data_IF_400458174066
#
_entry.id   IF_400458174066
#
_cell.length_a   1.000
_cell.length_b   1.000
_cell.length_c   1.000
_cell.angle_alpha   90.00
_cell.angle_beta   90.00
_cell.angle_gamma   90.00
#
_symmetry.space_group_name_H-M   'P 1'
#
loop_
_entity.id
_entity.type
_entity.pdbx_description
1 polymer ?
#
# COMPACT_ATOMS: atom_id res chain seq x y z
N UNK A 1 -7.31 -13.04 35.06
CA UNK A 1 -6.67 -11.26 34.98
C UNK A 1 -6.30 -11.14 33.77
N UNK A 2 -6.38 -9.58 33.24
CA UNK A 2 -6.17 -9.28 32.09
C UNK A 2 -4.28 -9.44 32.45
N UNK A 3 -4.11 -8.75 33.33
CA UNK A 3 -2.77 -8.40 33.60
C UNK A 3 -1.73 -9.43 33.39
N UNK A 4 -2.19 -10.57 33.45
CA UNK A 4 -1.54 -12.16 33.22
C UNK A 4 -0.80 -12.23 32.08
N UNK A 5 -1.83 -11.64 30.92
CA UNK A 5 -1.51 -12.57 29.50
C UNK A 5 -0.96 -11.40 28.53
N UNK A 6 -0.74 -9.92 29.25
CA UNK A 6 -0.79 -8.92 28.78
C UNK A 6 0.04 -7.92 29.61
N UNK A 7 1.03 -7.51 29.05
CA UNK A 7 2.25 -6.55 30.09
C UNK A 7 2.01 -5.13 28.55
N UNK A 8 1.94 -4.19 29.48
CA UNK A 8 1.45 -2.94 28.26
C UNK A 8 2.95 -2.49 28.29
N UNK A 9 3.52 -1.79 26.65
CA UNK A 9 4.54 -0.84 27.51
C UNK A 9 3.75 0.41 27.69
N UNK A 10 5.14 2.10 27.77
CA UNK A 10 4.65 3.29 28.52
C UNK A 10 3.31 3.76 27.62
N UNK A 11 3.77 3.74 26.13
CA UNK A 11 2.61 4.42 25.36
C UNK A 11 0.69 3.62 25.70
N UNK A 12 1.08 2.24 25.48
CA UNK A 12 0.05 1.30 25.75
C UNK A 12 -0.58 1.48 27.29
N UNK A 13 -0.10 1.76 28.01
CA UNK A 13 0.13 2.33 29.48
C UNK A 13 -1.28 3.55 30.00
N UNK A 14 -0.36 4.73 28.97
CA UNK A 14 -0.93 5.96 28.77
C UNK A 14 -2.51 6.11 28.06
N UNK A 15 -2.84 4.96 27.27
CA UNK A 15 -3.80 4.86 26.39
C UNK A 15 -5.05 4.30 27.40
N UNK A 16 -4.79 3.14 28.29
CA UNK A 16 -5.40 2.25 28.93
C UNK A 16 -6.05 2.91 29.97
N UNK A 17 -4.93 3.98 30.78
CA UNK A 17 -5.11 4.57 32.31
C UNK A 17 -6.25 5.84 31.73
N UNK A 18 -5.88 5.99 30.51
CA UNK A 18 -6.93 7.66 30.25
C UNK A 18 -8.19 7.00 30.11
N UNK A 19 -9.30 8.07 30.47
CA UNK A 19 -11.00 7.82 30.90
C UNK A 19 -11.91 8.26 29.64
N UNK A 20 -10.96 8.77 28.91
CA UNK A 20 -11.87 9.55 27.88
C UNK A 20 -12.62 8.39 27.01
N UNK A 21 -14.31 8.46 26.90
CA UNK A 21 -14.52 7.52 25.82
C UNK A 21 -14.69 7.31 24.37
N UNK A 22 -14.16 8.24 23.40
CA UNK A 22 -13.14 8.27 22.57
C UNK A 22 -11.94 8.30 22.46
N UNK A 23 -11.01 7.54 21.77
CA UNK A 23 -9.65 7.10 21.45
C UNK A 23 -8.96 6.99 20.11
N UNK A 24 -8.35 7.91 19.86
CA UNK A 24 -8.01 7.98 18.52
C UNK A 24 -6.02 7.94 18.41
N UNK A 25 -6.22 6.75 18.02
CA UNK A 25 -4.47 6.18 17.99
C UNK A 25 -3.96 6.35 16.52
N UNK A 26 -3.22 7.65 15.85
CA UNK A 26 -2.74 8.06 15.10
C UNK A 26 -0.85 7.28 14.97
N UNK A 27 -0.41 6.10 14.58
CA UNK A 27 0.71 5.60 15.01
C UNK A 27 1.18 4.54 14.27
N UNK A 28 3.04 4.60 14.38
CA UNK A 28 3.22 3.79 13.31
C UNK A 28 3.23 2.43 13.25
N UNK A 29 3.18 1.71 12.42
CA UNK A 29 3.55 -0.01 12.00
C UNK A 29 4.22 -0.80 12.74
N UNK A 30 3.59 -1.95 13.59
CA UNK A 30 4.84 -2.31 14.67
C UNK A 30 4.51 -1.65 16.11
N UNK A 31 3.65 -0.61 16.35
CA UNK A 31 4.05 0.14 17.32
C UNK A 31 2.74 -0.62 18.27
N UNK A 32 2.50 -1.49 17.95
CA UNK A 32 1.48 -2.60 18.96
C UNK A 32 0.00 -1.72 19.10
N UNK A 33 -0.75 -0.95 18.15
CA UNK A 33 -1.94 -0.98 17.95
C UNK A 33 -3.06 -1.24 18.46
N UNK A 34 -3.04 -2.66 17.34
CA UNK A 34 -4.24 -3.29 17.49
C UNK A 34 -3.87 -4.60 18.92
N UNK A 35 -3.20 -4.17 19.33
CA UNK A 35 -3.17 -5.08 21.16
C UNK A 35 -3.55 -4.09 21.63
N UNK A 36 -2.94 -2.98 21.83
CA UNK A 36 -3.96 -1.79 22.56
C UNK A 36 -5.00 -1.59 22.89
N UNK A 37 -5.53 -1.69 21.51
CA UNK A 37 -6.88 -1.80 21.12
C UNK A 37 -7.96 -2.99 21.85
N UNK A 38 -7.52 -4.21 21.51
CA UNK A 38 -7.89 -5.30 22.36
C UNK A 38 -7.79 -5.28 23.38
N UNK A 39 -7.21 -4.79 24.27
CA UNK A 39 -7.16 -4.74 25.95
C UNK A 39 -7.98 -3.52 26.25
N UNK A 40 -7.93 -2.86 25.44
CA UNK A 40 -9.00 -1.84 25.84
C UNK A 40 -10.16 -2.09 26.00
N UNK A 41 -10.57 -2.34 24.66
CA UNK A 41 -12.15 -3.84 24.65
C UNK A 41 -12.20 -4.61 25.72
N UNK A 42 -11.47 -5.50 25.85
CA UNK A 42 -11.48 -6.10 27.04
C UNK A 42 -11.41 -5.55 28.87
N UNK A 43 -10.49 -4.48 28.60
CA UNK A 43 -11.21 -3.86 29.79
C UNK A 43 -12.09 -3.21 29.67
N UNK A 44 -12.81 -3.10 29.30
CA UNK A 44 -14.34 -1.93 29.32
C UNK A 44 -15.17 -3.05 29.17
N UNK A 45 -14.99 -3.96 28.69
CA UNK A 45 -15.86 -5.37 28.90
C UNK A 45 -16.07 -5.74 30.18
N UNK A 46 -14.69 -6.27 30.69
CA UNK A 46 -14.80 -6.65 32.13
C UNK A 46 -15.51 -5.63 33.29
N UNK A 47 -15.15 -4.03 33.68
CA UNK A 47 -15.32 -3.59 33.81
C UNK A 47 -16.99 -3.02 33.61
N UNK A 48 -17.75 -3.00 32.71
CA UNK A 48 -19.18 -3.20 32.51
C UNK A 48 -19.87 -4.38 33.16
N UNK A 49 -19.05 -5.62 33.75
CA UNK A 49 -19.52 -6.57 34.35
C UNK A 49 -19.93 -6.64 35.90
N UNK A 50 -19.35 -5.16 36.48
CA UNK A 50 -19.40 -4.45 37.72
C UNK A 50 -20.60 -3.55 37.93
N UNK A 51 -20.55 -2.90 36.32
CA UNK A 51 -21.64 -2.07 36.80
C UNK A 51 -23.06 -2.22 37.36
N UNK A 52 -23.54 -1.85 38.26
CA UNK A 52 -24.84 -1.99 39.02
C UNK A 52 -26.11 -1.04 38.31
N UNK A 53 -26.60 -1.30 37.26
CA UNK A 53 -27.90 -0.88 36.53
C UNK A 53 -28.97 -1.01 37.16
N UNK A 54 -29.10 0.49 37.53
CA UNK A 54 -31.12 0.41 38.71
C UNK A 54 -31.62 -0.16 37.64
N UNK A 55 -32.16 -0.78 36.43
CA UNK A 55 -33.00 -0.95 35.95
C UNK A 55 -32.94 -2.55 35.40
N UNK A 56 -33.78 -3.09 35.24
CA UNK A 56 -34.01 -5.02 35.08
C UNK A 56 -33.59 -4.68 33.36
N UNK A 57 -32.88 -3.64 32.61
CA UNK A 57 -33.14 -3.42 31.25
C UNK A 57 -31.62 -3.07 30.39
N UNK A 58 -30.47 -4.09 30.93
CA UNK A 58 -28.99 -3.52 30.97
C UNK A 58 -29.14 -4.84 29.98
N UNK A 59 -28.68 -4.40 28.50
CA UNK A 59 -28.37 -4.88 26.87
C UNK A 59 -27.23 -5.89 27.24
N UNK A 60 -26.88 -6.76 26.97
CA UNK A 60 -25.40 -8.10 26.67
C UNK A 60 -24.81 -6.57 26.41
N UNK A 61 -23.19 -6.60 26.60
CA UNK A 61 -22.51 -6.55 26.06
C UNK A 61 -22.25 -6.62 24.43
N UNK A 62 -22.15 -5.42 23.78
CA UNK A 62 -21.84 -5.77 22.13
C UNK A 62 -20.71 -4.61 21.59
N UNK A 63 -19.70 -5.61 21.34
CA UNK A 63 -18.61 -4.87 20.51
C UNK A 63 -18.50 -5.20 19.01
N UNK A 64 -18.45 -3.98 18.27
CA UNK A 64 -17.92 -4.35 17.27
C UNK A 64 -16.60 -3.93 16.85
N UNK A 65 -15.70 -4.74 15.82
CA UNK A 65 -14.55 -4.55 15.47
C UNK A 65 -14.60 -4.31 13.85
N UNK A 66 -14.46 -2.89 13.45
CA UNK A 66 -14.56 -3.06 11.77
C UNK A 66 -13.55 -2.72 11.29
N UNK A 67 -13.26 -3.69 10.21
CA UNK A 67 -12.31 -3.00 9.68
C UNK A 67 -12.45 -2.26 8.18
N UNK A 68 -11.36 -2.76 6.94
CA UNK A 68 -11.42 -1.67 5.70
C UNK A 68 -12.31 -3.06 5.24
N UNK A 69 -11.80 -4.08 5.08
CA UNK A 69 -12.44 -5.62 4.35
C UNK A 69 -12.28 -7.07 5.52
N UNK A 70 -13.13 -7.87 4.73
CA UNK A 70 -13.34 -9.55 5.38
C UNK A 70 -11.45 -9.91 5.41
N UNK A 71 -10.83 -10.02 4.61
CA UNK A 71 -9.33 -10.69 4.58
C UNK A 71 -8.45 -9.20 5.56
N UNK A 72 -8.45 -8.52 5.85
CA UNK A 72 -8.06 -7.92 6.91
C UNK A 72 -8.63 -7.86 8.08
N UNK A 73 -9.70 -7.78 8.01
CA UNK A 73 -10.28 -8.56 9.86
C UNK A 73 -9.91 -9.93 9.66
N UNK A 74 -9.49 -10.56 9.10
CA UNK A 74 -9.20 -12.05 10.02
C UNK A 74 -8.07 -11.85 10.09
N UNK A 75 -7.20 -11.37 9.82
CA UNK A 75 -5.89 -10.78 10.86
C UNK A 75 -5.72 -10.90 12.06
N UNK A 76 -6.99 -9.58 12.42
CA UNK A 76 -7.76 -9.09 13.79
C UNK A 76 -8.06 -9.83 14.25
N UNK A 77 -8.79 -11.03 13.65
CA UNK A 77 -9.52 -12.39 14.25
C UNK A 77 -8.88 -13.35 14.93
N UNK A 78 -7.84 -13.73 14.32
CA UNK A 78 -6.87 -14.60 15.04
C UNK A 78 -6.20 -13.82 15.85
N UNK A 79 -5.68 -12.79 16.42
CA UNK A 79 -5.23 -11.97 17.02
C UNK A 79 -5.73 -12.18 18.33
N UNK A 80 -7.59 -11.53 17.92
CA UNK A 80 -8.02 -12.45 19.33
C UNK A 80 -7.91 -13.25 19.88
N UNK A 81 -8.63 -14.12 18.93
CA UNK A 81 -8.69 -15.90 19.41
C UNK A 81 -7.11 -16.31 19.62
N UNK A 82 -6.05 -15.29 19.46
CA UNK A 82 -5.13 -16.17 20.19
C UNK A 82 -4.78 -15.69 21.75
N UNK A 83 -5.59 -14.64 21.89
CA UNK A 83 -4.97 -14.09 23.23
C UNK A 83 -6.17 -13.59 23.99
N UNK A 84 -7.64 -14.09 23.31
CA UNK A 84 -8.75 -14.08 24.59
C UNK A 84 -8.67 -15.54 25.59
N UNK A 85 -8.51 -15.03 26.77
CA UNK A 85 -8.64 -16.16 27.96
C UNK A 85 -10.13 -16.79 27.48
N UNK A 86 -10.11 -18.15 27.57
CA UNK A 86 -10.87 -19.06 27.54
C UNK A 86 -11.59 -19.20 28.62
N UNK A 87 -11.29 -18.51 29.60
CA UNK A 87 -11.96 -18.84 30.87
C UNK A 87 -13.47 -17.74 30.61
N UNK A 88 -12.71 -16.57 29.40
CA UNK A 88 -14.04 -15.51 29.60
C UNK A 88 -14.75 -15.65 28.36
N UNK A 89 -14.83 -16.81 27.37
CA UNK A 89 -15.51 -17.56 26.45
C UNK A 89 -16.20 -18.63 26.54
N UNK A 90 -17.95 -18.19 26.11
CA UNK A 90 -18.85 -19.21 26.87
C UNK A 90 -18.40 -20.10 25.64
N UNK A 91 -18.40 -21.88 26.59
CA UNK A 91 -18.61 -23.04 26.04
C UNK A 91 -19.53 -22.84 24.52
N UNK A 92 -18.20 -22.85 23.13
CA UNK A 92 -19.03 -23.33 21.80
C UNK A 92 -19.38 -21.50 21.57
N UNK A 93 -18.69 -20.79 22.46
CA UNK A 93 -19.02 -19.21 21.99
C UNK A 93 -18.06 -18.67 20.84
N UNK A 94 -16.93 -19.44 20.25
CA UNK A 94 -16.07 -18.58 18.73
C UNK A 94 -17.22 -19.39 17.49
N UNK A 95 -17.76 -18.42 17.23
CA UNK A 95 -18.16 -18.95 15.78
C UNK A 95 -17.35 -18.12 14.70
N UNK A 96 -16.19 -18.97 13.86
CA UNK A 96 -15.04 -18.87 13.33
C UNK A 96 -15.93 -18.22 12.00
N UNK A 97 -16.78 -18.76 11.43
CA UNK A 97 -17.18 -18.71 10.13
C UNK A 97 -17.43 -17.36 9.97
N UNK A 98 -18.53 -16.92 10.94
CA UNK A 98 -19.45 -15.78 11.60
C UNK A 98 -18.05 -14.62 12.13
N UNK A 99 -17.35 -15.12 12.38
CA UNK A 99 -16.51 -14.63 13.08
C UNK A 99 -16.83 -13.34 14.30
N UNK A 100 -17.47 -14.06 15.59
CA UNK A 100 -18.24 -13.91 16.45
C UNK A 100 -17.55 -14.69 17.38
N UNK A 101 -17.32 -13.82 18.42
CA UNK A 101 -17.20 -14.27 19.85
C UNK A 101 -18.38 -13.77 21.26
N UNK A 102 -18.79 -15.09 21.69
CA UNK A 102 -19.89 -14.99 22.70
C UNK A 102 -19.08 -14.91 23.77
N UNK A 103 -19.08 -13.55 24.85
CA UNK A 103 -18.46 -14.20 26.17
C UNK A 103 -19.33 -14.17 27.84
N UNK A 104 -18.80 -14.66 28.38
CA UNK A 104 -19.49 -15.01 29.94
C UNK A 104 -19.64 -13.82 30.42
N UNK A 105 -20.93 -13.35 30.96
CA UNK A 105 -21.16 -12.75 31.76
C UNK A 105 -21.08 -12.82 33.10
N UNK A 106 -22.28 -11.94 33.75
CA UNK A 106 -22.61 -12.19 35.19
C UNK A 106 -24.26 -12.27 35.19
N UNK A 107 -24.59 -12.52 36.56
CA UNK A 107 -26.08 -12.41 36.73
C UNK A 107 -27.08 -10.81 36.53
N UNK A 108 -25.94 -9.83 36.51
CA UNK A 108 -26.02 -8.88 35.98
C UNK A 108 -26.42 -7.69 34.22
N UNK A 109 -25.03 -8.93 34.15
CA UNK A 109 -24.92 -9.00 32.32
C UNK A 109 -24.69 -9.78 31.89
N UNK A 110 -25.33 -10.95 31.53
CA UNK A 110 -25.24 -12.50 31.33
C UNK A 110 -24.31 -12.69 30.04
N UNK A 111 -24.44 -12.13 29.30
CA UNK A 111 -23.04 -12.28 27.98
C UNK A 111 -22.72 -10.80 27.52
N UNK A 112 -21.50 -11.50 26.83
CA UNK A 112 -21.10 -10.40 26.08
C UNK A 112 -21.24 -10.68 24.49
N UNK A 113 -20.58 -10.08 23.50
CA UNK A 113 -20.66 -10.45 22.25
C UNK A 113 -19.60 -9.62 21.47
N UNK A 114 -18.64 -9.87 20.77
CA UNK A 114 -17.33 -9.43 19.75
C UNK A 114 -18.08 -9.72 18.51
N UNK A 115 -18.26 -8.73 17.86
CA UNK A 115 -18.31 -8.92 16.40
C UNK A 115 -17.66 -8.26 15.35
N UNK A 116 -16.69 -8.86 14.28
CA UNK A 116 -16.00 -8.15 13.52
C UNK A 116 -17.04 -8.13 12.05
N UNK A 117 -16.87 -6.54 11.74
CA UNK A 117 -17.77 -6.35 10.84
C UNK A 117 -16.55 -5.93 9.82
N UNK A 118 -16.84 -5.67 8.66
CA UNK A 118 -16.23 -4.84 7.20
C UNK A 118 -16.75 -3.81 6.80
N UNK A 119 -15.92 -2.96 6.76
CA UNK A 119 -16.57 -1.35 6.12
C UNK A 119 -16.66 -1.38 4.38
N UNK A 120 -16.36 -2.88 3.78
CA UNK A 120 -16.36 -2.47 2.34
C UNK A 120 -17.34 -2.34 2.06
N UNK A 121 -18.86 -2.39 2.59
CA UNK A 121 -20.63 -2.65 2.40
C UNK A 121 -20.65 -1.60 4.13
N UNK A 122 -20.92 0.08 3.44
CA UNK A 122 -21.44 0.73 4.77
C UNK A 122 -22.83 0.83 5.09
N UNK A 123 -23.55 -0.10 4.06
CA UNK A 123 -24.80 0.28 4.30
C UNK A 123 -25.17 -1.38 5.45
N UNK A 124 -24.44 -2.29 5.39
CA UNK A 124 -24.59 -3.56 6.29
C UNK A 124 -24.15 -3.03 8.27
N UNK A 125 -23.36 -1.66 8.52
CA UNK A 125 -23.02 -0.98 9.22
C UNK A 125 -24.30 -0.13 10.51
N UNK A 126 -25.60 -0.32 10.61
CA UNK A 126 -26.81 0.23 10.88
C UNK A 126 -27.18 -0.28 11.91
N UNK A 127 -27.41 -1.70 12.08
CA UNK A 127 -28.26 -2.67 12.60
C UNK A 127 -28.61 -2.61 14.03
N UNK A 128 -27.27 -2.06 14.55
CA UNK A 128 -27.11 -2.66 16.31
C UNK A 128 -26.70 -1.25 16.79
N UNK A 129 -27.37 -1.21 18.32
CA UNK A 129 -26.30 -0.52 19.27
C UNK A 129 -25.20 -0.88 19.51
N UNK A 130 -23.95 -0.56 19.96
CA UNK A 130 -23.12 -0.86 20.86
C UNK A 130 -22.63 -0.43 21.65
N UNK A 131 -21.93 -1.08 22.57
CA UNK A 131 -21.08 -0.67 23.79
C UNK A 131 -19.49 -0.31 23.82
N UNK A 132 -19.35 -0.93 22.71
CA UNK A 132 -17.86 -0.56 22.33
C UNK A 132 -17.51 -0.51 20.64
N UNK A 133 -17.10 0.41 20.01
CA UNK A 133 -16.41 0.75 18.69
C UNK A 133 -15.02 0.45 18.42
N UNK A 134 -14.77 -0.89 18.03
CA UNK A 134 -13.44 -0.40 17.60
C UNK A 134 -13.11 0.09 16.07
N UNK A 135 -12.48 1.09 15.34
CA UNK A 135 -12.37 0.60 13.80
C UNK A 135 -10.97 0.86 13.88
N UNK A 136 -10.39 -0.50 13.33
CA UNK A 136 -8.90 -0.97 12.83
C UNK A 136 -8.41 -0.51 11.45
N UNK A 137 -7.15 -0.19 11.11
CA UNK A 137 -6.62 0.40 9.86
C UNK A 137 -7.73 1.74 9.29
N UNK A 138 -8.09 2.25 10.40
CA UNK A 138 -8.83 3.42 10.60
C UNK A 138 -8.82 4.32 8.63
N UNK A 139 -7.15 4.65 8.52
CA UNK A 139 -6.73 5.24 7.36
C UNK A 139 -7.35 4.96 6.10
N UNK A 140 -7.62 3.37 6.42
CA UNK A 140 -8.45 2.42 5.21
C UNK A 140 -9.90 1.97 5.20
N UNK A 141 -10.45 2.78 6.08
CA UNK A 141 -12.35 2.70 6.09
C UNK A 141 -12.34 4.32 5.55
N UNK A 142 -13.50 4.10 4.72
CA UNK A 142 -14.21 5.07 4.00
C UNK A 142 -15.20 5.99 4.82
N UNK A 143 -15.08 7.24 4.18
CA UNK A 143 -15.79 8.23 5.32
C UNK A 143 -17.48 7.80 5.53
N UNK A 144 -17.97 7.09 4.60
CA UNK A 144 -19.43 6.98 4.46
C UNK A 144 -19.49 5.88 5.44
N UNK A 145 -18.72 4.95 5.40
CA UNK A 145 -18.48 3.60 6.67
C UNK A 145 -18.50 4.04 7.79
N UNK A 146 -17.78 5.15 8.19
CA UNK A 146 -17.46 5.78 9.43
C UNK A 146 -18.66 6.57 9.71
N UNK A 147 -19.25 7.32 9.00
CA UNK A 147 -20.13 7.84 9.09
C UNK A 147 -21.76 7.23 9.63
N UNK A 148 -21.70 6.02 8.78
CA UNK A 148 -22.91 4.94 9.43
C UNK A 148 -22.47 4.06 10.92
N UNK A 149 -20.93 4.34 11.28
CA UNK A 149 -20.59 3.68 12.50
C UNK A 149 -21.06 4.20 13.95
N UNK A 150 -20.98 5.86 13.77
CA UNK A 150 -21.32 7.18 14.71
C UNK A 150 -22.44 6.85 15.18
N UNK A 151 -24.04 6.70 14.81
CA UNK A 151 -25.23 6.62 15.76
C UNK A 151 -24.75 5.38 16.59
N UNK A 152 -24.51 4.10 16.01
CA UNK A 152 -24.70 2.80 16.64
C UNK A 152 -24.01 3.32 18.34
N UNK A 153 -22.92 4.20 18.30
CA UNK A 153 -22.52 4.68 19.48
C UNK A 153 -23.93 5.56 20.39
N UNK A 154 -24.67 5.70 20.06
CA UNK A 154 -25.69 6.97 20.54
C UNK A 154 -26.98 5.81 21.12
N UNK A 155 -26.96 4.71 21.13
CA UNK A 155 -27.79 3.60 21.78
C UNK A 155 -27.94 3.98 23.05
N UNK A 156 -29.09 3.90 23.64
CA UNK A 156 -29.95 4.00 25.20
C UNK A 156 -29.25 2.84 25.44
N UNK A 157 -28.89 3.42 27.05
CA UNK A 157 -28.94 1.66 27.75
C UNK A 157 -26.46 1.88 27.55
N UNK A 158 -26.64 2.31 26.47
CA UNK A 158 -24.81 1.44 26.15
C UNK A 158 -23.75 2.30 26.66
N UNK A 159 -22.57 1.96 26.70
CA UNK A 159 -21.34 2.65 27.35
C UNK A 159 -20.79 3.26 26.52
N UNK A 160 -20.99 3.27 25.40
CA UNK A 160 -20.75 4.29 24.38
C UNK A 160 -19.47 4.63 24.12
N UNK A 161 -18.62 3.77 24.38
CA UNK A 161 -16.83 4.11 23.92
C UNK A 161 -16.27 3.32 22.92
N UNK A 162 -15.30 4.22 21.94
CA UNK A 162 -14.59 4.33 20.84
C UNK A 162 -13.11 3.68 20.85
N UNK A 163 -12.34 3.33 19.91
CA UNK A 163 -11.33 3.12 19.96
C UNK A 163 -10.91 3.39 18.16
N UNK A 164 -10.13 4.19 17.58
CA UNK A 164 -10.23 3.99 16.38
C UNK A 164 -8.18 3.89 16.09
N UNK A 165 -7.74 3.17 15.29
CA UNK A 165 -6.44 2.97 15.35
C UNK A 165 -5.87 2.76 13.61
N UNK A 166 -4.78 3.76 13.71
CA UNK A 166 -4.36 3.55 11.59
C UNK A 166 -2.90 4.60 12.15
N UNK A 167 -2.40 4.02 10.69
CA UNK A 167 -1.01 4.94 9.99
C UNK A 167 -1.92 6.31 10.15
N UNK A 168 -1.69 7.15 9.77
CA UNK A 168 -2.10 8.43 9.28
C UNK A 168 -2.64 8.43 7.99
N UNK A 169 -3.67 9.39 7.55
CA UNK A 169 -4.23 8.91 6.25
C UNK A 169 -3.29 8.99 4.82
N UNK A 170 -3.63 9.19 3.56
CA UNK A 170 -2.98 9.91 2.63
C UNK A 170 -3.02 11.25 2.49
N UNK A 171 -4.38 11.20 3.23
CA UNK A 171 -5.23 12.99 2.74
C UNK A 171 -5.67 13.63 3.68
N UNK A 172 -5.98 15.13 4.03
CA UNK A 172 -6.04 16.15 5.46
C UNK A 172 -7.41 15.86 5.15
N UNK A 173 -8.45 15.50 4.29
CA UNK A 173 -10.06 15.67 4.15
C UNK A 173 -10.27 14.07 4.87
N UNK A 174 -9.47 13.51 4.77
CA UNK A 174 -9.91 11.84 5.42
C UNK A 174 -10.68 12.12 6.74
N UNK A 175 -11.87 11.22 7.11
CA UNK A 175 -12.73 11.43 8.37
C UNK A 175 -11.54 11.59 9.50
N UNK A 176 -10.28 10.00 9.49
CA UNK A 176 -9.71 9.67 10.19
C UNK A 176 -8.76 11.38 11.03
N UNK A 177 -8.12 11.83 9.73
CA UNK A 177 -7.24 13.45 9.97
C UNK A 177 -7.85 13.70 10.65
N UNK A 178 -9.79 14.61 10.22
CA UNK A 178 -10.34 15.56 10.75
C UNK A 178 -10.84 15.03 12.21
N UNK A 179 -11.19 13.91 12.35
CA UNK A 179 -11.15 13.43 13.97
C UNK A 179 -10.13 13.57 14.76
N UNK A 180 -9.09 13.61 14.32
CA UNK A 180 -8.08 13.65 15.27
C UNK A 180 -7.55 14.55 15.46
N UNK A 181 -7.80 16.11 14.69
CA UNK A 181 -7.30 16.81 14.63
C UNK A 181 -8.77 18.15 15.47
N UNK A 182 -9.61 17.39 15.14
CA UNK A 182 -10.69 18.20 16.17
C UNK A 182 -10.72 17.56 17.78
N UNK A 183 -10.20 16.39 17.54
CA UNK A 183 -9.87 16.22 19.50
C UNK A 183 -8.41 16.96 19.75
N UNK A 184 -7.77 17.20 18.81
CA UNK A 184 -6.27 17.71 19.15
C UNK A 184 -6.72 19.14 19.47
N UNK A 185 -7.57 19.52 18.83
CA UNK A 185 -7.57 21.27 18.94
C UNK A 185 -9.29 21.31 20.21
N UNK A 186 -9.33 20.37 21.14
CA UNK A 186 -9.90 20.60 22.08
C UNK A 186 -11.83 20.53 21.46
N UNK A 187 -12.39 20.17 20.76
CA UNK A 187 -13.68 20.42 19.81
C UNK A 187 -14.17 19.55 20.11
N UNK A 188 -13.77 17.96 20.59
CA UNK A 188 -14.34 16.87 21.35
C UNK A 188 -14.44 16.32 22.09
N UNK A 189 -15.41 16.72 23.29
CA UNK A 189 -15.45 16.31 24.89
C UNK A 189 -14.99 14.74 25.37
N UNK A 190 -14.31 14.63 25.78
CA UNK A 190 -14.17 13.48 26.60
C UNK A 190 -13.74 12.26 25.30
N UNK A 191 -12.76 12.59 24.66
CA UNK A 191 -11.76 12.21 23.54
C UNK A 191 -10.58 12.55 24.01
N UNK A 192 -9.39 11.76 23.76
CA UNK A 192 -8.55 11.68 23.37
C UNK A 192 -7.43 10.87 22.02
N UNK A 193 -6.61 12.06 21.40
CA UNK A 193 -5.51 11.63 20.40
C UNK A 193 -4.34 11.54 20.92
N UNK A 194 -3.58 10.29 20.52
CA UNK A 194 -2.53 9.73 20.62
C UNK A 194 -1.32 9.66 19.59
N UNK A 195 -0.59 10.18 19.30
CA UNK A 195 0.54 9.61 18.15
C UNK A 195 1.81 9.39 18.89
N UNK A 196 3.13 7.81 18.02
CA UNK A 196 3.74 7.85 18.18
C UNK A 196 4.36 6.80 17.30
N UNK A 197 5.75 6.83 17.22
CA UNK A 197 6.23 6.35 15.73
C UNK A 197 6.67 4.68 16.31
N UNK A 198 6.83 3.84 15.33
CA UNK A 198 7.31 2.20 15.29
C UNK A 198 8.28 2.23 16.66
N UNK A 199 9.20 3.07 16.16
CA UNK A 199 10.55 3.18 17.23
C UNK A 199 9.75 3.29 18.96
N UNK A 200 8.99 3.83 19.23
CA UNK A 200 8.69 3.73 20.52
C UNK A 200 8.22 2.79 21.10
N UNK A 201 8.12 1.64 20.63
CA UNK A 201 7.59 0.31 21.21
C UNK A 201 8.70 -0.41 21.44
N UNK A 202 9.41 -0.81 22.93
CA UNK A 202 10.43 -1.23 23.34
C UNK A 202 11.02 -2.41 23.20
N UNK A 203 9.98 -3.59 22.48
CA UNK A 203 9.95 -5.05 21.97
C UNK A 203 10.15 -4.69 20.98
N UNK A 204 10.71 -3.89 19.57
CA UNK A 204 11.15 -4.01 18.78
C UNK A 204 12.37 -4.46 19.03
N UNK A 205 13.44 -5.50 18.38
CA UNK A 205 14.76 -5.91 18.39
C UNK A 205 15.32 -4.84 18.02
N UNK A 206 16.66 -5.40 17.50
CA UNK A 206 17.59 -4.36 16.29
C UNK A 206 17.31 -5.20 15.26
N UNK A 207 17.26 -6.49 14.90
CA UNK A 207 17.47 -6.65 13.75
C UNK A 207 15.55 -6.37 13.24
N UNK A 208 15.14 -6.16 13.84
CA UNK A 208 13.45 -5.30 13.95
C UNK A 208 13.69 -3.86 13.11
N UNK A 209 14.22 -3.05 13.90
CA UNK A 209 14.37 -1.89 13.90
C UNK A 209 15.59 -1.57 12.30
N UNK A 210 16.52 -2.11 12.10
CA UNK A 210 17.41 -2.47 10.97
C UNK A 210 16.55 -2.88 9.49
N UNK A 211 15.42 -3.74 9.76
CA UNK A 211 14.44 -4.25 8.81
C UNK A 211 14.01 -3.11 8.32
N UNK A 212 13.17 -2.31 9.68
CA UNK A 212 12.25 -1.06 9.23
C UNK A 212 13.26 0.10 8.25
N UNK A 213 14.26 0.43 8.76
CA UNK A 213 15.32 1.18 8.46
C UNK A 213 15.52 0.87 6.59
N UNK A 214 15.50 -0.30 6.33
CA UNK A 214 15.97 -0.98 4.88
C UNK A 214 14.61 -0.62 3.93
N UNK A 215 13.86 -0.25 4.59
CA UNK A 215 12.42 -0.42 3.87
C UNK A 215 12.92 0.91 3.40
N UNK A 216 13.31 2.11 3.89
CA UNK A 216 13.54 3.72 2.90
C UNK A 216 14.25 3.23 1.61
N UNK A 217 14.88 2.40 1.45
CA UNK A 217 15.42 1.94 0.19
C UNK A 217 14.89 1.53 -0.65
N UNK A 218 13.38 1.17 -0.38
CA UNK A 218 12.02 0.45 -1.61
C UNK A 218 11.13 0.96 -1.46
N UNK A 219 10.96 1.96 -0.74
CA UNK A 219 9.66 3.25 -0.40
C UNK A 219 10.15 4.38 -0.12
N UNK A 220 8.99 5.34 -0.78
CA UNK A 220 9.12 6.65 -0.94
C UNK A 220 9.53 7.15 0.31
N UNK A 221 10.31 8.18 0.65
CA UNK A 221 10.13 9.16 2.39
C UNK A 221 8.92 9.11 2.51
N UNK A 222 8.19 10.12 2.07
CA UNK A 222 6.99 10.02 2.73
C UNK A 222 6.30 9.16 3.02
N UNK A 223 5.94 7.96 2.24
CA UNK A 223 5.49 7.06 2.69
C UNK A 223 5.94 5.90 3.68
N UNK A 224 7.35 6.00 4.25
CA UNK A 224 7.96 5.82 5.00
C UNK A 224 7.65 6.28 6.06
N UNK A 225 7.71 8.20 6.31
CA UNK A 225 7.67 8.85 7.27
C UNK A 225 6.08 8.34 7.66
N UNK A 226 5.07 8.05 7.11
CA UNK A 226 3.59 8.01 7.47
C UNK A 226 3.67 6.41 8.03
N UNK A 227 4.21 5.60 7.40
CA UNK A 227 4.23 4.42 8.24
C UNK A 227 4.70 3.82 9.59
N UNK A 228 5.99 4.31 9.33
CA UNK A 228 6.99 4.41 10.73
C UNK A 228 6.88 5.53 11.87
N UNK A 229 6.72 6.73 10.73
CA UNK A 229 7.08 7.43 12.07
C UNK A 229 5.72 8.04 12.19
N UNK A 230 4.21 8.02 11.90
CA UNK A 230 3.21 8.45 12.02
C UNK A 230 3.35 10.18 11.57
N UNK A 231 3.88 10.45 10.66
CA UNK A 231 4.20 11.75 10.25
C UNK A 231 3.17 11.87 9.25
N UNK A 232 1.89 12.70 9.12
CA UNK A 232 1.38 13.37 8.31
C UNK A 232 2.27 14.34 7.34
N UNK A 233 2.25 14.48 6.18
CA UNK A 233 2.84 15.94 5.15
C UNK A 233 1.96 16.17 4.23
N UNK A 234 0.89 16.87 5.22
CA UNK A 234 0.20 17.76 4.11
C UNK A 234 0.30 18.62 2.32
N UNK A 235 1.68 18.95 2.50
CA UNK A 235 2.52 19.70 1.63
C UNK A 235 2.91 18.68 0.25
N UNK A 236 3.35 17.75 0.73
CA UNK A 236 3.88 16.69 0.08
C UNK A 236 3.16 15.94 -1.25
N UNK A 237 3.49 16.63 -2.19
CA UNK A 237 3.11 16.13 -3.54
C UNK A 237 3.85 15.24 -3.48
N UNK A 238 3.06 14.52 -4.63
CA UNK A 238 3.80 12.62 -4.97
C UNK A 238 5.11 12.49 -4.86
N UNK A 239 5.82 14.02 -5.87
CA UNK A 239 6.81 14.01 -6.35
C UNK A 239 7.93 14.79 -5.46
N UNK A 240 9.07 14.74 -4.87
CA UNK A 240 9.43 15.45 -4.35
C UNK A 240 11.00 15.80 -5.36
N UNK A 241 11.62 16.74 -4.40
CA UNK A 241 12.67 18.03 -4.88
C UNK A 241 12.70 17.63 -6.33
N UNK A 242 12.13 17.73 -7.00
CA UNK A 242 11.69 18.39 -8.43
C UNK A 242 12.87 19.30 -9.20
N UNK A 243 13.19 20.23 -8.12
CA UNK A 243 14.37 21.44 -8.44
C UNK A 243 15.38 20.87 -8.56
N UNK A 244 15.69 19.85 -7.52
CA UNK A 244 16.79 19.38 -7.24
C UNK A 244 17.33 18.19 -8.23
N UNK A 245 16.10 17.64 -9.56
CA UNK A 245 16.47 17.23 -10.41
C UNK A 245 16.56 18.13 -11.61
N UNK A 246 16.66 18.86 -11.25
CA UNK A 246 16.41 20.21 -13.06
C UNK A 246 18.11 19.80 -13.02
N UNK A 247 18.44 19.50 -14.23
CA UNK A 247 19.86 19.80 -14.94
C UNK A 247 20.15 19.83 -16.45
N UNK A 248 21.07 20.43 -16.71
CA UNK A 248 20.82 20.48 -18.26
C UNK A 248 20.09 20.86 -19.08
N UNK A 249 20.50 20.54 -20.07
CA UNK A 249 19.83 20.82 -21.00
C UNK A 249 19.57 19.59 -22.51
N UNK A 250 18.30 19.38 -23.39
CA UNK A 250 18.30 19.00 -24.23
C UNK A 250 19.47 18.80 -25.39
N UNK A 251 19.54 17.59 -26.13
CA UNK A 251 20.82 17.72 -26.80
C UNK A 251 20.62 17.44 -28.43
N UNK A 252 21.34 18.01 -28.88
CA UNK A 252 20.98 17.49 -30.93
C UNK A 252 21.79 16.46 -30.96
N UNK A 253 22.68 15.97 -30.47
CA UNK A 253 23.08 14.83 -31.26
C UNK A 253 23.77 13.54 -29.98
N UNK A 254 23.85 12.44 -30.39
CA UNK A 254 24.25 11.56 -29.68
C UNK A 254 25.97 11.86 -29.03
N UNK A 255 26.08 11.36 -27.78
CA UNK A 255 27.62 11.54 -27.46
C UNK A 255 27.95 9.72 -27.71
N UNK A 256 29.64 10.11 -28.14
CA UNK A 256 30.28 8.66 -28.55
C UNK A 256 30.39 8.10 -27.09
N UNK A 257 30.18 6.90 -27.28
CA UNK A 257 30.43 6.23 -25.94
C UNK A 257 29.04 6.34 -24.27
N UNK A 258 28.39 6.86 -25.14
CA UNK A 258 26.72 6.76 -24.41
C UNK A 258 26.00 6.51 -24.50
N UNK A 259 25.09 5.51 -23.62
CA UNK A 259 24.29 4.30 -23.38
C UNK A 259 22.95 4.99 -23.39
N UNK A 260 22.32 5.20 -24.99
CA UNK A 260 20.54 5.52 -24.26
C UNK A 260 19.71 4.62 -24.78
N UNK A 261 18.89 4.95 -23.50
CA UNK A 261 17.25 3.82 -23.33
C UNK A 261 16.03 4.79 -23.71
N UNK A 262 15.09 4.77 -23.35
CA UNK A 262 13.92 5.32 -24.10
C UNK A 262 12.68 4.48 -23.47
N UNK A 263 11.27 5.63 -22.72
CA UNK A 263 10.61 5.00 -22.27
C UNK A 263 8.91 6.20 -23.50
N UNK A 264 8.29 5.00 -23.72
CA UNK A 264 7.34 5.49 -24.99
C UNK A 264 6.16 5.32 -23.73
N UNK A 265 5.06 6.47 -23.44
CA UNK A 265 4.24 6.02 -23.11
C UNK A 265 2.86 6.59 -24.20
N UNK A 266 2.07 5.45 -24.63
CA UNK A 266 1.01 5.92 -25.72
C UNK A 266 -0.17 6.44 -25.63
N UNK A 267 -0.55 7.51 -26.20
CA UNK A 267 -1.64 8.11 -26.49
C UNK A 267 -2.61 7.82 -26.78
N UNK A 268 -4.17 7.99 -26.27
CA UNK A 268 -5.01 7.75 -27.19
C UNK A 268 -5.64 8.71 -27.96
N UNK A 269 -6.73 8.96 -28.70
CA UNK A 269 -7.53 9.47 -29.22
C UNK A 269 -7.28 11.27 -27.82
N UNK A 270 -7.21 11.37 -26.90
CA UNK A 270 -7.47 12.36 -25.96
C UNK A 270 -6.42 12.48 -25.19
N UNK A 271 -5.56 11.57 -25.51
CA UNK A 271 -4.04 11.73 -24.80
C UNK A 271 -2.56 12.14 -25.80
N UNK A 272 -1.89 12.66 -25.58
CA UNK A 272 -0.94 13.08 -26.11
C UNK A 272 0.17 11.26 -25.38
N UNK A 273 1.28 11.46 -27.25
CA UNK A 273 2.23 9.88 -27.03
C UNK A 273 3.47 10.92 -26.95
N UNK A 274 4.09 10.35 -25.98
CA UNK A 274 5.82 10.57 -25.38
C UNK A 274 6.33 9.89 -25.20
N UNK A 275 7.88 9.81 -25.87
CA UNK A 275 9.18 9.35 -26.24
C UNK A 275 10.24 10.06 -25.22
N UNK A 276 10.46 9.56 -24.26
CA UNK A 276 11.30 10.31 -23.32
C UNK A 276 12.45 9.42 -23.41
N UNK A 277 13.69 9.70 -24.10
CA UNK A 277 14.97 9.05 -24.41
C UNK A 277 16.02 9.92 -23.25
N UNK A 278 16.73 8.94 -22.30
CA UNK A 278 17.73 8.94 -21.61
C UNK A 278 19.13 8.44 -22.04
N UNK A 279 19.91 8.83 -20.92
CA UNK A 279 21.86 8.84 -21.23
C UNK A 279 21.33 7.41 -19.55
N UNK A 280 21.66 6.17 -19.96
CA UNK A 280 21.27 4.97 -19.04
C UNK A 280 22.33 5.41 -17.73
N UNK A 281 23.51 6.02 -18.50
CA UNK A 281 24.40 5.74 -16.93
C UNK A 281 24.35 6.97 -16.25
N UNK A 282 23.80 8.02 -16.68
CA UNK A 282 23.64 9.44 -15.96
C UNK A 282 21.93 9.40 -15.56
N UNK A 283 20.96 8.66 -15.92
CA UNK A 283 19.89 8.31 -15.84
C UNK A 283 19.05 10.49 -16.38
N UNK A 284 19.56 10.73 -17.19
CA UNK A 284 19.30 11.78 -18.12
C UNK A 284 18.43 12.18 -18.69
N UNK A 285 17.74 12.87 -18.80
CA UNK A 285 17.32 13.15 -20.44
C UNK A 285 17.67 13.82 -21.14
N UNK A 286 17.75 13.18 -22.45
CA UNK A 286 18.78 13.71 -23.43
C UNK A 286 17.79 14.28 -24.65
N UNK A 287 16.80 13.51 -24.26
CA UNK A 287 15.81 13.99 -26.00
C UNK A 287 14.28 14.02 -24.93
N UNK A 288 13.82 14.57 -25.66
CA UNK A 288 12.01 14.64 -25.07
C UNK A 288 11.08 15.02 -26.16
N UNK A 289 10.18 14.14 -26.61
CA UNK A 289 9.45 14.25 -28.04
C UNK A 289 7.83 14.02 -27.49
N UNK A 290 7.11 15.10 -27.53
CA UNK A 290 5.50 14.75 -27.91
C UNK A 290 4.73 15.08 -28.87
N UNK A 291 4.02 14.28 -29.39
CA UNK A 291 2.98 13.95 -30.11
C UNK A 291 1.46 14.64 -29.98
N UNK A 292 1.16 15.46 -29.93
CA UNK A 292 -0.13 15.78 -30.04
C UNK A 292 -1.51 15.01 -29.93
N UNK A 293 -2.43 14.99 -29.02
CA UNK A 293 -3.57 14.00 -29.20
C UNK A 293 -4.40 14.14 -30.87
N UNK A 294 -4.36 12.97 -30.96
CA UNK A 294 -5.34 12.36 -32.13
C UNK A 294 -3.85 12.68 -33.43
N UNK A 295 -2.84 12.81 -33.24
CA UNK A 295 -1.74 12.45 -34.09
C UNK A 295 -2.17 10.71 -34.90
N UNK A 296 -1.95 10.68 -36.06
CA UNK A 296 -2.00 9.30 -36.26
C UNK A 296 -0.93 8.34 -36.26
N UNK A 297 -1.11 7.28 -35.71
CA UNK A 297 -0.59 5.99 -35.07
C UNK A 297 0.73 5.46 -36.48
N UNK A 298 0.73 5.64 -37.84
CA UNK A 298 2.13 5.25 -38.96
C UNK A 298 2.98 6.59 -38.28
N UNK A 299 2.74 7.89 -38.19
CA UNK A 299 3.70 9.33 -38.16
C UNK A 299 4.10 9.09 -37.02
N UNK A 300 3.30 8.79 -35.70
CA UNK A 300 3.83 8.14 -34.67
C UNK A 300 4.99 7.31 -34.63
N UNK A 301 4.41 6.40 -35.29
CA UNK A 301 5.78 4.73 -35.46
C UNK A 301 7.28 5.64 -36.06
N UNK A 302 6.99 6.27 -37.30
CA UNK A 302 7.89 6.70 -37.94
C UNK A 302 8.94 7.45 -37.02
N UNK A 303 8.32 8.49 -36.15
CA UNK A 303 9.18 9.40 -35.85
C UNK A 303 9.76 8.38 -34.34
N UNK A 304 9.04 7.68 -33.95
CA UNK A 304 9.85 6.51 -33.13
C UNK A 304 11.11 5.74 -33.18
N UNK A 305 10.58 5.51 -34.81
CA UNK A 305 11.53 5.10 -35.59
C UNK A 305 13.03 5.28 -36.16
N UNK A 306 12.53 6.32 -36.19
CA UNK A 306 13.42 7.64 -36.54
C UNK A 306 14.40 8.15 -35.42
N UNK A 307 13.70 8.39 -34.34
CA UNK A 307 14.86 8.97 -33.32
C UNK A 307 15.11 7.98 -32.79
N UNK A 308 14.88 6.49 -32.44
CA UNK A 308 15.35 5.05 -32.21
C UNK A 308 16.65 4.85 -32.52
N UNK A 309 16.66 5.20 -34.14
CA UNK A 309 17.34 5.14 -35.14
C UNK A 309 18.87 6.20 -34.82
N UNK A 310 18.33 7.24 -34.82
CA UNK A 310 19.03 8.22 -34.12
C UNK A 310 20.04 7.95 -33.55
N UNK A 311 19.62 8.12 -32.76
CA UNK A 311 19.54 7.77 -30.97
C UNK A 311 20.71 6.51 -30.69
N UNK A 312 20.56 5.58 -31.67
CA UNK A 312 21.16 3.86 -31.31
C UNK A 312 20.23 3.49 -29.72
N UNK A 313 18.84 3.56 -29.85
CA UNK A 313 18.27 2.98 -28.39
C UNK A 313 18.59 1.69 -28.06
N UNK A 314 19.27 1.05 -27.46
CA UNK A 314 19.58 0.15 -26.56
C UNK A 314 18.23 -0.56 -26.03
N UNK A 315 17.35 -0.17 -25.12
CA UNK A 315 16.02 -0.58 -24.89
C UNK A 315 15.22 0.42 -25.37
N UNK A 316 13.73 0.28 -25.60
CA UNK A 316 12.26 1.21 -25.55
C UNK A 316 11.85 0.06 -24.88
N UNK A 317 11.06 1.03 -23.61
CA UNK A 317 10.12 0.00 -22.27
C UNK A 317 9.26 1.03 -22.67
N UNK A 318 7.80 0.32 -23.69
CA UNK A 318 6.52 0.91 -23.95
C UNK A 318 5.68 0.58 -23.30
N UNK A 319 4.28 1.51 -22.61
CA UNK A 319 3.09 1.32 -22.33
C UNK A 319 2.51 0.06 -23.40
N UNK A 320 2.20 -1.10 -23.32
CA UNK A 320 1.31 -1.91 -23.88
C UNK A 320 0.29 -2.32 -23.41
N UNK A 321 -0.73 -1.30 -22.90
CA UNK A 321 -1.95 -1.51 -22.43
C UNK A 321 -2.88 -1.36 -23.06
N UNK A 322 -3.21 -2.72 -23.47
CA UNK A 322 -4.72 -2.86 -24.15
C UNK A 322 -4.26 -2.84 -25.23
N UNK A 323 -5.06 -3.59 -26.84
CA UNK A 323 -5.20 -3.96 -27.67
C UNK A 323 -3.55 -2.90 -29.03
N UNK A 324 -4.30 -1.54 -28.60
CA UNK A 324 -3.63 -0.83 -29.17
C UNK A 324 -2.12 -0.49 -29.01
N UNK A 325 -1.53 -0.56 -27.53
CA UNK A 325 -0.51 -0.43 -27.19
C UNK A 325 0.48 -2.06 -27.36
N UNK A 326 -0.52 -3.05 -27.71
CA UNK A 326 0.09 -4.28 -27.88
C UNK A 326 0.29 -4.22 -29.19
N UNK A 327 -0.65 -3.94 -29.99
CA UNK A 327 -0.08 -4.07 -31.92
C UNK A 327 1.14 -3.42 -31.92
N UNK A 328 1.03 -1.96 -31.66
CA UNK A 328 1.99 -0.80 -31.66
C UNK A 328 3.54 -1.38 -31.20
N UNK A 329 3.22 -2.14 -29.97
CA UNK A 329 4.99 -2.27 -29.51
C UNK A 329 5.46 -3.62 -30.46
N UNK A 330 4.16 -4.63 -30.69
CA UNK A 330 4.82 -5.47 -32.35
C UNK A 330 5.57 -4.95 -33.13
N UNK A 331 4.77 -3.77 -34.09
CA UNK A 331 4.83 -3.45 -35.08
C UNK A 331 6.52 -2.40 -34.89
N UNK A 332 7.10 -2.42 -33.98
CA UNK A 332 8.22 -1.28 -33.31
C UNK A 332 9.36 -2.58 -33.36
N UNK A 333 8.93 -3.82 -32.88
CA UNK A 333 9.66 -5.22 -32.56
C UNK A 333 10.22 -5.49 -34.06
N UNK A 334 9.19 -5.84 -35.08
CA UNK A 334 8.89 -5.97 -36.48
C UNK A 334 9.91 -5.42 -37.14
N UNK A 335 9.90 -4.06 -36.36
CA UNK A 335 11.02 -3.09 -37.38
C UNK A 335 12.17 -3.07 -36.79
N UNK A 336 12.43 -4.61 -35.69
CA UNK A 336 13.74 -4.55 -35.28
C UNK A 336 14.51 -3.40 -34.40
N UNK A 337 13.13 -2.74 -33.44
CA UNK A 337 14.09 -2.35 -32.85
C UNK A 337 13.90 -3.13 -30.91
N UNK A 338 14.97 -2.45 -30.15
CA UNK A 338 14.94 -3.28 -28.76
C UNK A 338 13.87 -3.02 -27.76
N UNK A 339 12.44 -3.29 -28.53
CA UNK A 339 11.11 -3.15 -27.48
C UNK A 339 10.83 -4.02 -26.32
N UNK A 340 10.68 -3.30 -25.19
CA UNK A 340 10.02 -4.10 -24.10
C UNK A 340 8.61 -3.42 -23.64
N UNK A 341 7.67 -4.47 -24.37
CA UNK A 341 6.22 -4.11 -23.96
C UNK A 341 5.77 -3.97 -22.08
N UNK A 342 5.62 -3.24 -21.44
CA UNK A 342 5.04 -2.76 -20.09
C UNK A 342 3.56 -3.29 -20.18
N UNK A 343 2.60 -3.98 -19.83
CA UNK A 343 1.38 -3.90 -19.12
C UNK A 343 1.03 -3.20 -17.78
N UNK A 344 0.77 -1.62 -18.20
CA UNK A 344 0.43 -1.07 -16.45
C UNK A 344 -0.78 -1.58 -16.14
N UNK A 345 -0.93 -1.79 -15.13
CA UNK A 345 -2.00 -2.77 -14.11
C UNK A 345 -2.25 -2.41 -12.58
N UNK A 346 -3.38 -2.17 -12.05
CA UNK A 346 -3.33 -1.68 -10.69
C UNK A 346 -2.17 -1.75 -9.49
N UNK A 347 -1.57 -2.93 -10.08
CA UNK A 347 -0.45 -3.88 -8.82
C UNK A 347 1.04 -3.57 -9.32
N UNK A 348 0.99 -2.86 -10.37
CA UNK A 348 2.46 -2.37 -10.74
C UNK A 348 2.45 -1.13 -11.13
N UNK A 349 1.25 -0.46 -11.47
CA UNK A 349 1.27 1.43 -11.45
C UNK A 349 1.74 1.91 -10.32
N UNK A 350 1.69 1.46 -9.16
CA UNK A 350 2.02 2.42 -8.08
C UNK A 350 3.87 1.66 -8.07
N UNK A 351 4.35 0.75 -7.95
CA UNK A 351 5.78 0.45 -8.31
C UNK A 351 6.46 1.83 -9.68
N UNK A 352 6.14 1.56 -10.90
CA UNK A 352 6.62 2.09 -11.55
C UNK A 352 6.67 3.57 -11.05
N UNK A 353 5.71 4.39 -10.48
CA UNK A 353 5.74 5.20 -9.58
C UNK A 353 6.34 5.94 -8.69
N UNK A 354 6.43 4.72 -7.54
CA UNK A 354 7.63 4.57 -6.82
C UNK A 354 9.00 4.65 -6.96
N UNK A 355 9.12 3.76 -7.94
CA UNK A 355 10.63 3.56 -8.54
C UNK A 355 11.52 5.29 -9.02
N UNK A 356 10.31 6.13 -9.57
CA UNK A 356 10.04 7.17 -10.47
C UNK A 356 10.45 8.58 -8.93
N UNK A 357 9.52 8.38 -8.14
CA UNK A 357 9.92 8.75 -6.89
C UNK A 357 10.73 8.73 -5.89
N UNK A 358 11.33 7.59 -5.63
CA UNK A 358 12.94 7.22 -5.19
C UNK A 358 14.00 8.11 -5.96
N UNK A 359 13.50 7.61 -7.14
CA UNK A 359 14.81 8.45 -7.84
C UNK A 359 14.98 9.62 -7.88
N UNK A 360 13.96 10.65 -7.81
CA UNK A 360 13.98 11.86 -7.36
C UNK A 360 14.43 12.05 -6.05
N UNK A 361 13.54 11.46 -5.18
CA UNK A 361 14.39 11.74 -4.16
C UNK A 361 15.95 11.80 -3.61
N UNK A 362 16.39 10.63 -4.66
CA UNK A 362 17.41 10.49 -4.26
C UNK A 362 18.37 11.03 -5.22
N UNK A 363 17.98 12.24 -6.00
CA UNK A 363 18.44 12.94 -6.82
C UNK A 363 19.72 12.09 -8.14
N UNK A 364 18.62 11.02 -8.34
CA UNK A 364 20.08 9.92 -9.08
C UNK A 364 18.94 10.27 -10.42
N UNK A 365 17.74 10.85 -10.72
CA UNK A 365 16.94 11.22 -12.19
C UNK A 365 17.49 12.64 -12.43
N UNK A 366 17.93 13.10 -13.54
CA UNK A 366 17.90 14.24 -14.06
C UNK A 366 17.16 14.55 -15.23
N UNK A 367 16.53 15.55 -15.32
CA UNK A 367 15.90 16.18 -16.49
C UNK A 367 15.88 17.68 -16.69
N UNK A 368 16.16 18.29 -17.99
CA UNK A 368 16.07 19.46 -18.10
C UNK A 368 14.45 20.36 -17.65
N UNK A 369 14.77 21.77 -17.80
CA UNK A 369 13.33 22.51 -18.13
C UNK A 369 12.24 22.19 -18.93
N UNK A 370 11.65 20.98 -18.53
CA UNK A 370 10.16 20.68 -20.08
C UNK A 370 9.41 21.30 -19.10
N UNK A 371 8.45 22.10 -19.32
CA UNK A 371 7.31 22.52 -18.80
C UNK A 371 5.84 21.42 -18.89
N UNK A 372 5.91 20.85 -19.82
CA UNK A 372 4.89 19.97 -19.57
C UNK A 372 4.91 18.85 -18.45
N UNK A 373 6.19 18.11 -18.58
CA UNK A 373 6.51 17.75 -17.57
C UNK A 373 6.69 17.99 -16.22
N UNK A 374 6.94 19.17 -15.94
CA UNK A 374 7.42 19.72 -14.81
C UNK A 374 5.76 20.02 -14.13
N UNK A 375 5.00 20.88 -15.00
CA UNK A 375 3.69 20.67 -14.69
C UNK A 375 2.71 19.56 -14.19
N UNK A 376 2.87 18.05 -14.92
CA UNK A 376 2.26 16.72 -14.53
C UNK A 376 3.27 16.88 -12.85
N UNK A 377 4.46 16.60 -12.73
CA UNK A 377 4.94 15.92 -11.74
C UNK A 377 4.21 16.41 -10.62
N UNK A 378 4.15 18.12 -10.67
CA UNK A 378 3.41 19.18 -9.42
C UNK A 378 2.55 18.56 -9.06
N UNK A 379 1.41 18.14 -10.64
CA UNK A 379 0.44 18.07 -10.41
C UNK A 379 0.11 16.76 -10.05
N UNK A 380 0.97 16.03 -9.81
CA UNK A 380 0.45 14.32 -9.27
C UNK A 380 0.39 14.80 -8.10
N UNK A 381 -1.15 13.77 -7.61
CA UNK A 381 -1.32 13.68 -6.34
C UNK A 381 -1.76 12.49 -6.32
N UNK A 382 -2.39 11.94 -4.92
CA UNK A 382 -3.38 10.96 -3.98
C UNK A 382 -4.68 11.02 -4.78
N UNK A 383 -5.82 10.88 -5.94
CA UNK A 383 -6.92 10.62 -6.06
C UNK A 383 -7.95 9.87 -5.43
N UNK A 384 -8.50 10.12 -4.50
CA UNK A 384 -9.59 9.75 -3.81
C UNK A 384 -10.66 9.00 -4.83
N UNK A 385 -10.69 7.83 -5.01
CA UNK A 385 -12.27 7.00 -5.67
C UNK A 385 -13.37 6.96 -5.09
N UNK A 386 -14.54 6.89 -5.30
CA UNK A 386 -15.90 6.85 -4.80
C UNK A 386 -16.07 5.87 -4.18
N UNK A 387 -15.60 4.57 -4.21
CA UNK A 387 -14.76 3.56 -3.08
C UNK A 387 -14.11 3.47 -1.78
N UNK A 388 -13.52 4.59 -1.86
CA UNK A 388 -12.67 4.44 -0.79
C UNK A 388 -11.33 4.21 -1.17
N UNK A 389 -10.70 3.35 -2.70
CA UNK A 389 -9.45 3.09 -3.20
C UNK A 389 -8.60 4.26 -3.25
N UNK A 390 -7.24 4.65 -3.60
CA UNK A 390 -6.56 5.20 -3.98
C UNK A 390 -6.41 4.93 -5.03
N UNK A 391 -6.18 6.03 -6.07
CA UNK A 391 -5.81 6.10 -7.45
C UNK A 391 -4.96 7.28 -7.48
N UNK A 392 -3.11 6.58 -8.24
CA UNK A 392 -2.28 7.63 -8.39
C UNK A 392 -2.46 8.50 -9.77
N UNK A 393 -3.17 9.35 -9.64
CA UNK A 393 -2.83 9.96 -11.28
C UNK A 393 -2.87 11.32 -11.35
N UNK A 394 -2.76 12.00 -12.40
CA UNK A 394 -3.16 13.49 -12.72
C UNK A 394 -4.69 14.19 -11.86
N UNK A 395 -4.63 15.20 -11.54
CA UNK A 395 -5.92 15.67 -10.95
C UNK A 395 -7.14 15.61 -12.32
N UNK A 396 -8.12 15.32 -11.87
CA UNK A 396 -9.56 15.30 -13.62
C UNK A 396 -9.52 16.36 -14.08
N UNK A 397 -8.79 15.87 -15.26
CA UNK A 397 -8.47 16.95 -16.03
C UNK A 397 -7.01 17.58 -16.64
N UNK A 398 -5.93 16.89 -15.71
CA UNK A 398 -4.90 16.61 -16.13
C UNK A 398 -4.43 15.30 -16.77
N UNK A 399 -3.38 15.37 -17.56
CA UNK A 399 -2.96 14.18 -18.24
C UNK A 399 -1.23 13.90 -17.46
N UNK A 400 -1.07 12.65 -17.29
CA UNK A 400 0.09 11.85 -17.00
C UNK A 400 0.84 11.51 -17.61
N UNK A 401 0.91 11.57 -18.99
CA UNK A 401 1.85 11.16 -19.78
C UNK A 401 3.06 10.89 -20.09
N UNK A 402 3.50 12.17 -19.85
CA UNK A 402 4.85 12.66 -19.29
C UNK A 402 5.67 12.16 -18.05
N UNK A 403 4.86 12.04 -17.17
CA UNK A 403 5.39 11.40 -15.91
C UNK A 403 5.42 9.72 -15.76
N UNK A 404 4.46 9.09 -16.68
CA UNK A 404 4.86 7.76 -17.17
C UNK A 404 5.97 7.49 -17.98
N UNK A 405 5.92 8.55 -19.40
CA UNK A 405 6.74 7.97 -20.32
C UNK A 405 8.37 8.17 -19.52
N UNK A 406 8.42 9.26 -18.44
CA UNK A 406 9.49 9.51 -17.87
C UNK A 406 10.00 8.07 -16.86
N UNK A 407 9.22 7.42 -15.89
CA UNK A 407 8.63 6.35 -15.36
C UNK A 407 9.79 5.05 -16.03
N UNK A 408 9.04 4.34 -17.41
CA UNK A 408 9.48 3.60 -18.43
C UNK A 408 11.01 4.41 -18.58
N UNK A 409 11.12 4.80 -18.90
CA UNK A 409 12.39 5.17 -19.11
C UNK A 409 13.68 5.26 -18.11
N UNK A 410 13.27 5.55 -17.15
CA UNK A 410 13.86 5.00 -15.63
C UNK A 410 14.11 3.54 -15.67
N UNK A 411 13.18 2.91 -15.81
CA UNK A 411 12.96 1.56 -16.03
C UNK A 411 13.85 0.85 -16.90
N UNK A 412 14.00 1.20 -18.23
CA UNK A 412 15.10 1.03 -19.56
C UNK A 412 16.04 1.22 -19.06
N UNK A 413 16.66 2.14 -18.03
CA UNK A 413 18.47 2.40 -17.79
C UNK A 413 18.88 1.30 -16.43
N UNK A 414 17.89 1.06 -15.74
CA UNK A 414 18.07 0.02 -14.82
C UNK A 414 18.53 -1.47 -15.19
N UNK A 415 18.12 -2.26 -16.07
CA UNK A 415 18.65 -3.66 -16.44
C UNK A 415 19.60 -3.35 -17.69
N UNK A 416 19.53 -1.72 -18.64
CA UNK A 416 20.88 -1.45 -19.29
C UNK A 416 21.81 -1.36 -18.52
N UNK A 417 21.86 -0.94 -17.59
CA UNK A 417 23.32 -1.27 -16.80
C UNK A 417 23.23 -2.30 -16.24
N UNK A 418 22.76 -3.60 -15.94
CA UNK A 418 22.99 -4.51 -15.65
C UNK A 418 23.60 -5.31 -16.61
N UNK A 419 23.09 -5.54 -17.61
CA UNK A 419 23.91 -5.81 -18.62
C UNK A 419 24.93 -5.80 -19.13
N UNK A 420 25.80 -4.78 -18.63
CA UNK A 420 27.18 -4.38 -19.03
C UNK A 420 27.92 -4.32 -17.69
N UNK A 421 27.54 -5.06 -16.82
CA UNK A 421 28.13 -5.22 -16.03
C UNK A 421 28.59 -6.41 -15.33
N UNK A 422 27.93 -7.29 -16.13
CA UNK A 422 28.04 -8.91 -15.99
C UNK A 422 28.51 -9.25 -17.13
N UNK A 423 30.08 -10.34 -17.60
CA UNK A 423 30.04 -11.05 -18.21
C UNK A 423 29.26 -11.94 -19.08
N UNK A 424 28.70 -11.93 -20.06
CA UNK A 424 27.39 -12.79 -20.64
C UNK A 424 28.43 -14.31 -20.93
N UNK A 425 28.02 -14.90 -19.21
CA UNK A 425 27.95 -16.74 -19.39
C UNK A 425 27.12 -16.54 -20.38
N UNK A 426 26.92 -17.18 -21.79
CA UNK A 426 26.29 -17.76 -22.16
C UNK A 426 25.75 -19.17 -22.12
N UNK A 427 24.51 -18.91 -21.30
CA UNK A 427 23.59 -20.27 -20.39
C UNK A 427 23.17 -20.49 -22.08
N UNK A 428 23.68 -21.12 -22.41
CA UNK A 428 22.51 -21.81 -23.91
C UNK A 428 21.38 -22.45 -23.08
N UNK A 429 20.30 -22.19 -23.95
CA UNK A 429 19.14 -22.29 -22.98
C UNK A 429 18.91 -23.50 -24.11
N UNK A 430 19.01 -24.80 -23.43
CA UNK A 430 18.69 -26.00 -23.69
C UNK A 430 16.91 -26.10 -24.34
N UNK A 431 16.63 -25.66 -25.54
CA UNK A 431 15.26 -25.93 -26.11
C UNK A 431 14.82 -27.49 -25.34
N UNK A 432 14.05 -27.67 -24.63
CA UNK A 432 13.56 -29.19 -24.48
C UNK A 432 12.21 -29.38 -25.33
N UNK A 433 13.12 -30.09 -26.14
CA UNK A 433 11.85 -30.59 -27.64
C UNK A 433 10.85 -31.76 -26.43
N UNK A 434 9.67 -31.40 -26.14
CA UNK A 434 8.81 -32.54 -25.74
C UNK A 434 8.90 -34.08 -26.70
N UNK A 435 9.05 -35.09 -25.83
CA UNK A 435 9.44 -36.50 -26.74
C UNK A 435 7.73 -36.60 -27.38
N UNK A 436 7.03 -37.45 -28.05
CA UNK A 436 6.01 -37.79 -28.99
C UNK A 436 5.10 -38.35 -27.45
N UNK A 437 5.59 -39.37 -26.52
CA UNK A 437 5.13 -39.73 -25.46
C UNK A 437 4.57 -38.72 -24.32
N UNK A 438 5.08 -37.26 -24.12
CA UNK A 438 5.48 -36.32 -23.17
C UNK A 438 3.86 -35.47 -24.03
N UNK A 439 3.90 -35.43 -25.00
CA UNK A 439 2.94 -34.37 -25.67
C UNK A 439 1.31 -35.11 -25.47
N UNK A 440 1.22 -36.55 -25.97
CA UNK A 440 0.08 -37.60 -25.33
C UNK A 440 -0.50 -38.00 -24.44
N UNK A 441 0.31 -37.65 -22.87
CA UNK A 441 -0.35 -37.93 -21.91
C UNK A 441 -1.01 -36.82 -20.77
N UNK A 442 -1.21 -35.42 -21.86
CA UNK A 442 -1.98 -34.83 -21.19
C UNK A 442 -2.12 -34.26 -19.65
N UNK A 443 -1.32 -34.74 -18.51
CA UNK A 443 -1.04 -35.00 -17.68
C UNK A 443 0.30 -33.56 -17.41
N UNK A 444 0.28 -32.42 -17.15
CA UNK A 444 1.07 -31.68 -16.49
C UNK A 444 1.55 -31.53 -15.07
N UNK A 445 2.17 -32.61 -14.85
CA UNK A 445 3.40 -32.86 -13.77
C UNK A 445 4.38 -32.14 -13.36
N UNK A 446 4.95 -31.91 -13.98
CA UNK A 446 6.02 -30.91 -14.15
C UNK A 446 6.15 -30.31 -13.58
N UNK A 447 5.26 -29.47 -12.96
CA UNK A 447 5.37 -27.44 -12.65
C UNK A 447 5.28 -27.91 -11.20
N UNK A 448 4.26 -28.97 -10.74
CA UNK A 448 4.45 -29.12 -8.73
C UNK A 448 5.19 -29.87 -8.66
N UNK A 449 6.18 -30.79 -9.52
CA UNK A 449 7.36 -31.28 -8.82
C UNK A 449 8.79 -31.03 -8.70
N UNK A 450 9.02 -29.48 -9.74
CA UNK A 450 10.06 -28.39 -9.40
C UNK A 450 9.53 -27.48 -8.52
N UNK A 451 8.38 -26.85 -8.36
CA UNK A 451 8.27 -26.29 -6.93
C UNK A 451 8.39 -27.05 -5.58
N UNK A 452 8.17 -28.34 -5.70
CA UNK A 452 8.20 -29.07 -4.41
C UNK A 452 9.18 -29.13 -4.07
N UNK A 453 10.79 -29.22 -4.81
CA UNK A 453 11.93 -29.91 -4.95
C UNK A 453 12.68 -28.30 -4.50
N UNK A 454 12.01 -27.28 -5.18
CA UNK A 454 12.70 -25.92 -4.49
C UNK A 454 12.17 -25.73 -3.07
N UNK A 455 11.45 -25.89 -2.97
CA UNK A 455 10.65 -25.47 -1.61
C UNK A 455 11.14 -26.53 -0.25
N UNK A 456 11.61 -27.63 -1.25
CA UNK A 456 13.05 -28.80 -0.21
C UNK A 456 13.96 -28.29 -0.05
N UNK A 457 14.54 -27.65 -1.05
CA UNK A 457 16.40 -27.07 -0.67
C UNK A 457 15.93 -26.03 -0.14
N UNK A 458 15.05 -25.08 -0.20
CA UNK A 458 14.94 -23.69 0.37
C UNK A 458 14.77 -24.31 1.79
N UNK A 459 14.29 -25.41 2.45
CA UNK A 459 14.01 -25.51 3.65
C UNK A 459 15.23 -26.20 4.31
N UNK A 460 16.18 -26.92 3.64
CA UNK A 460 17.08 -27.98 4.23
C UNK A 460 18.79 -26.13 3.78
N UNK A 461 18.46 -25.63 3.14
CA UNK A 461 19.51 -24.87 3.26
C UNK A 461 19.44 -23.65 4.73
N UNK A 462 17.76 -23.50 4.98
CA UNK A 462 17.71 -23.10 6.28
C UNK A 462 18.20 -23.44 7.50
N UNK A 463 17.52 -25.20 7.23
CA UNK A 463 18.42 -25.83 8.34
C UNK A 463 19.85 -25.97 8.38
N UNK A 464 20.16 -26.03 7.49
CA UNK A 464 22.00 -26.10 7.67
C UNK A 464 22.58 -24.22 8.47
N UNK A 465 22.18 -23.57 7.89
CA UNK A 465 22.20 -22.38 8.32
C UNK A 465 21.75 -22.01 9.78
N UNK A 466 21.37 -22.74 10.01
CA UNK A 466 20.70 -22.39 11.99
C UNK A 466 21.58 -23.45 12.77
N UNK A 467 22.14 -24.24 12.09
CA UNK A 467 23.00 -25.47 13.22
C UNK A 467 22.25 -26.80 13.64
N UNK A 468 21.31 -26.74 12.32
CA UNK A 468 20.28 -28.00 13.18
C UNK A 468 20.28 -29.39 12.21
N UNK A 469 21.00 -29.11 11.24
CA UNK A 469 21.86 -30.46 10.78
C UNK A 469 22.81 -29.87 10.06
#
# INVERSE_FOLDING_TARGET
DLASIYTPHSGQAQIHSHPAKMKVLKVGRRWGKSRAALFDLLKTYVESLDVAVDSNLVPPFHAWIVGPSFPQCRQVWNEIISFLPSDLIQPGGIRQDEMMVYLKGTEKRPWGLIEIKSAHNPDSLQTAGVDYLWITEAQDVADRAFEKCLPILRSPGRISKSLFEGIPALWSDHWFERVYRSIESGLVPDAMCYTAESFDNPFLTDDDRDAIFSDRAVIPEAAWNRMYRAIFDENAGYFRNIAACLAGDLIKEPIIGATYVAGLDLGRKVDASVLTILDARDRKIVQHIAWDAGESWPRQREGVLKHAQFWDLKRIVVDATGMGGDMFSQELMEAGLPVEPFVIKENNRQWLLDTLAIAMERETVHFPDIPPLLRQLRAFQYNKLPGGSVKYAAPIGEHDDEVFALALGLTACEEAISAFSTPRLHKQRKRYVLTQEEADSGINTSGHRILAERRARYAADRLERAGII
#
